data_IF_754840249918
#
_entry.id   IF_754840249918
#
_cell.length_a   1.000
_cell.length_b   1.000
_cell.length_c   1.000
_cell.angle_alpha   90.00
_cell.angle_beta   90.00
_cell.angle_gamma   90.00
#
_symmetry.space_group_name_H-M   'P 1'
#
loop_
_entity.id
_entity.type
_entity.pdbx_description
1 polymer ?
#
# COMPACT_ATOMS: atom_id res chain seq x y z
N UNK A 1 -10.02 29.01 -22.26
CA UNK A 1 -10.30 29.24 -20.97
C UNK A 1 -10.92 27.82 -20.88
N UNK A 2 -10.07 26.71 -20.03
CA UNK A 2 -10.63 25.38 -19.98
C UNK A 2 -11.13 25.54 -18.70
N UNK A 3 -12.27 24.76 -18.37
CA UNK A 3 -12.86 25.01 -16.98
C UNK A 3 -11.90 24.02 -16.10
N UNK A 4 -12.22 23.96 -15.12
CA UNK A 4 -11.72 23.45 -13.82
C UNK A 4 -12.85 22.34 -13.93
N UNK A 5 -11.93 20.72 -13.90
CA UNK A 5 -12.76 19.78 -13.73
C UNK A 5 -13.59 19.80 -12.45
N UNK A 6 -14.80 19.82 -11.73
CA UNK A 6 -15.63 20.01 -10.91
C UNK A 6 -14.77 18.59 -9.54
N UNK A 7 -15.11 18.82 -8.48
CA UNK A 7 -15.25 17.76 -7.50
C UNK A 7 -15.89 16.65 -7.29
N UNK A 8 -16.63 16.08 -8.19
CA UNK A 8 -17.27 15.07 -8.35
C UNK A 8 -16.02 13.59 -8.87
N UNK A 9 -15.40 14.41 -9.53
CA UNK A 9 -14.31 13.03 -9.68
C UNK A 9 -12.95 12.46 -8.84
N UNK A 10 -13.33 13.44 -7.77
CA UNK A 10 -12.52 12.76 -6.50
C UNK A 10 -12.89 11.65 -5.96
N UNK A 11 -14.20 11.48 -6.05
CA UNK A 11 -14.52 10.65 -5.03
C UNK A 11 -15.17 8.60 -5.46
N UNK A 12 -14.07 8.47 -6.11
CA UNK A 12 -13.90 7.03 -6.87
C UNK A 12 -13.13 6.48 -6.55
N UNK A 13 -12.15 6.89 -5.41
CA UNK A 13 -10.96 6.16 -5.22
C UNK A 13 -11.05 6.35 -3.80
N UNK A 14 -11.56 7.13 -2.97
CA UNK A 14 -11.26 8.01 -1.68
C UNK A 14 -12.45 7.50 -0.65
N UNK A 15 -12.14 6.56 -0.16
CA UNK A 15 -13.25 6.39 1.08
C UNK A 15 -12.79 6.94 2.20
N UNK A 16 -13.94 7.39 2.61
CA UNK A 16 -14.33 8.65 3.62
C UNK A 16 -12.87 9.91 4.22
N UNK A 17 -14.14 10.68 3.64
CA UNK A 17 -13.51 12.31 4.72
C UNK A 17 -13.87 12.16 6.09
N UNK A 18 -13.11 12.23 7.41
CA UNK A 18 -13.04 13.02 8.15
C UNK A 18 -12.17 13.79 8.81
N UNK A 19 -12.71 15.43 8.88
CA UNK A 19 -11.71 16.34 8.87
C UNK A 19 -11.08 16.43 10.75
N UNK A 20 -9.86 16.71 10.98
CA UNK A 20 -9.36 16.91 11.99
C UNK A 20 -8.14 17.40 12.31
N UNK A 21 -7.97 19.04 12.20
CA UNK A 21 -7.15 19.32 12.35
C UNK A 21 -6.12 19.30 13.33
N UNK A 22 -4.69 18.86 12.52
CA UNK A 22 -3.93 18.59 13.58
C UNK A 22 -2.29 19.38 12.50
N UNK A 23 -1.48 20.20 13.60
CA UNK A 23 -0.61 21.17 12.92
C UNK A 23 0.37 20.34 12.66
N UNK A 24 1.05 20.43 11.04
CA UNK A 24 2.27 19.69 10.74
C UNK A 24 3.20 20.34 11.26
N UNK A 25 3.96 19.37 11.54
CA UNK A 25 5.48 19.59 11.71
C UNK A 25 6.50 18.73 10.41
N UNK A 26 6.50 19.85 9.71
CA UNK A 26 7.66 19.99 9.09
C UNK A 26 8.87 20.08 9.05
N UNK A 27 9.71 18.80 8.91
CA UNK A 27 11.35 18.84 9.44
C UNK A 27 11.64 17.93 8.97
N UNK A 28 12.64 17.87 8.39
CA UNK A 28 13.41 17.02 8.23
C UNK A 28 14.46 16.12 9.42
N UNK A 29 13.68 14.81 9.65
CA UNK A 29 14.24 14.38 10.87
C UNK A 29 15.49 13.11 10.55
N UNK A 30 16.26 13.88 11.57
CA UNK A 30 17.49 12.65 11.80
C UNK A 30 16.85 11.36 11.65
N UNK A 31 17.18 10.27 11.14
CA UNK A 31 16.91 9.01 11.18
C UNK A 31 16.36 8.82 12.73
N UNK A 32 15.70 8.56 13.00
CA UNK A 32 14.91 8.09 14.18
C UNK A 32 15.25 7.16 14.44
N UNK A 33 15.59 6.51 15.67
CA UNK A 33 15.59 4.72 16.33
C UNK A 33 14.32 4.58 16.05
N UNK A 34 13.55 3.49 15.60
CA UNK A 34 12.50 2.93 15.39
C UNK A 34 12.10 3.24 16.63
N UNK A 35 10.57 3.53 16.99
CA UNK A 35 10.36 3.54 18.48
C UNK A 35 10.16 2.13 19.27
N UNK A 36 10.44 2.41 20.62
CA UNK A 36 9.94 0.84 21.41
C UNK A 36 8.55 0.77 21.56
N UNK A 37 8.17 -0.46 21.52
CA UNK A 37 6.75 -0.57 22.18
C UNK A 37 5.86 0.00 23.05
N UNK A 38 6.65 0.82 23.86
CA UNK A 38 6.33 1.54 25.21
C UNK A 38 6.40 3.32 24.84
N UNK A 39 7.07 3.53 23.53
CA UNK A 39 6.93 5.18 22.93
C UNK A 39 5.72 4.97 22.27
N UNK A 40 4.58 3.78 21.39
CA UNK A 40 3.58 4.22 21.05
C UNK A 40 2.06 4.57 21.82
N UNK A 41 1.33 5.41 21.14
CA UNK A 41 0.32 5.84 21.88
C UNK A 41 -0.63 4.85 22.24
N UNK A 42 -0.74 5.31 23.24
CA UNK A 42 -2.16 4.34 23.88
C UNK A 42 -3.46 4.64 23.61
N UNK A 43 -4.10 3.66 22.86
CA UNK A 43 -5.54 4.20 22.02
C UNK A 43 -6.81 3.34 22.73
N UNK A 44 -7.28 3.63 23.57
CA UNK A 44 -8.79 2.99 24.17
C UNK A 44 -9.01 2.54 23.37
N UNK A 45 -9.90 0.83 23.09
CA UNK A 45 -10.40 0.14 22.63
C UNK A 45 -9.83 -0.10 20.96
N UNK A 46 -8.53 0.28 20.73
CA UNK A 46 -7.98 -0.46 19.57
C UNK A 46 -7.98 -2.06 19.78
N UNK A 47 -8.50 -2.41 18.60
CA UNK A 47 -7.99 -3.98 18.70
C UNK A 47 -7.25 -4.54 17.50
N UNK A 48 -6.28 -5.27 17.62
CA UNK A 48 -5.17 -6.03 16.77
C UNK A 48 -3.69 -5.71 17.36
N UNK A 49 -2.16 -5.83 16.68
CA UNK A 49 -1.37 -5.07 17.40
C UNK A 49 -1.04 -3.87 17.37
N UNK A 50 -0.84 -3.16 18.37
CA UNK A 50 -0.83 -1.37 18.24
C UNK A 50 -0.05 -0.97 17.27
N UNK A 51 1.16 -1.76 17.24
CA UNK A 51 2.49 -0.90 16.02
C UNK A 51 2.00 -0.71 14.23
N UNK A 52 1.17 -2.56 14.17
CA UNK A 52 0.49 -2.61 13.15
C UNK A 52 -0.65 -1.57 12.96
N UNK A 53 -1.77 -1.51 13.69
CA UNK A 53 -2.78 -0.27 13.87
C UNK A 53 -1.44 1.41 13.53
N UNK A 54 -1.16 1.27 14.19
CA UNK A 54 -0.15 2.72 14.05
C UNK A 54 0.74 2.66 12.92
N UNK A 55 0.76 2.24 12.28
CA UNK A 55 1.39 2.18 11.08
C UNK A 55 0.34 2.33 9.37
N UNK A 56 -0.40 1.44 9.53
CA UNK A 56 -1.81 1.82 8.82
C UNK A 56 -2.41 3.21 8.75
N UNK A 57 -2.70 3.66 10.36
CA UNK A 57 -3.30 4.74 10.68
C UNK A 57 -2.15 6.33 10.20
N UNK A 58 -1.32 5.98 10.40
CA UNK A 58 0.24 6.80 9.45
C UNK A 58 0.11 6.59 8.00
N UNK A 59 -0.06 6.04 7.36
CA UNK A 59 -0.13 5.73 6.20
C UNK A 59 -1.72 6.17 5.09
N UNK A 60 -2.88 5.87 6.58
CA UNK A 60 -4.13 6.58 5.94
C UNK A 60 -3.83 7.89 5.96
N UNK A 61 -3.43 8.47 7.20
CA UNK A 61 -3.26 10.12 7.25
C UNK A 61 -2.59 10.90 6.19
N UNK A 62 -1.37 10.00 5.93
CA UNK A 62 -0.18 10.59 4.81
C UNK A 62 -1.07 10.56 3.71
N UNK A 63 -1.82 9.44 3.35
CA UNK A 63 -2.38 9.42 1.89
C UNK A 63 -3.73 9.49 1.60
N UNK A 64 -4.57 9.30 2.54
CA UNK A 64 -6.41 9.25 2.44
C UNK A 64 -6.98 10.35 2.89
N UNK A 65 -6.26 10.47 4.23
CA UNK A 65 -6.98 11.79 5.05
C UNK A 65 -6.91 13.22 5.09
N UNK A 66 -5.32 13.36 5.48
CA UNK A 66 -4.89 14.76 5.41
C UNK A 66 -3.33 14.22 4.85
N UNK A 67 -3.44 14.41 3.29
CA UNK A 67 -2.64 14.17 2.81
C UNK A 67 -1.66 15.55 3.00
N UNK A 68 -0.13 15.45 2.92
CA UNK A 68 0.88 17.00 2.67
C UNK A 68 0.18 17.59 1.30
N UNK A 69 0.80 18.99 0.61
CA UNK A 69 0.30 19.82 -0.31
C UNK A 69 1.48 18.94 -1.29
N UNK A 70 2.16 18.93 -1.32
CA UNK A 70 3.52 17.69 -1.76
C UNK A 70 2.69 16.86 -2.40
N UNK A 71 2.19 15.59 -1.62
CA UNK A 71 1.66 14.56 -1.96
C UNK A 71 0.25 14.61 -2.56
N UNK A 72 -0.52 15.72 -2.38
CA UNK A 72 -1.53 16.11 -3.47
C UNK A 72 -0.97 16.29 -5.24
N UNK A 73 -0.24 17.26 -4.98
CA UNK A 73 0.33 17.76 -6.09
C UNK A 73 0.89 16.65 -6.89
N UNK A 74 1.61 15.68 -6.30
CA UNK A 74 2.19 14.76 -6.70
C UNK A 74 1.40 13.62 -7.40
N UNK A 75 -0.10 13.08 -6.85
CA UNK A 75 -0.68 12.28 -6.91
C UNK A 75 -1.93 13.62 -8.05
N UNK A 76 -2.02 14.67 -8.39
CA UNK A 76 -2.66 15.27 -9.61
C UNK A 76 -1.97 15.37 -10.39
N UNK A 77 -0.09 15.34 -10.27
CA UNK A 77 0.16 14.86 -11.56
C UNK A 77 0.27 13.38 -12.15
N UNK A 78 0.19 12.58 -11.73
CA UNK A 78 -0.30 11.34 -11.96
C UNK A 78 -1.65 11.05 -13.07
N UNK A 79 -2.63 12.02 -12.06
CA UNK A 79 -3.62 12.08 -12.74
C UNK A 79 -3.47 12.95 -14.35
N UNK A 80 -2.95 13.72 -13.88
CA UNK A 80 -2.43 14.99 -16.11
C UNK A 80 -1.77 13.70 -16.84
N UNK A 81 -0.98 12.78 -16.33
CA UNK A 81 -0.43 11.58 -17.28
C UNK A 81 -1.31 10.79 -17.78
N UNK A 82 -1.78 10.17 -16.88
CA UNK A 82 -2.42 8.72 -17.25
C UNK A 82 -4.32 8.93 -17.09
N UNK A 83 -4.80 10.12 -16.50
CA UNK A 83 -6.34 10.62 -16.49
C UNK A 83 -6.99 9.96 -15.22
N UNK A 84 -8.11 10.29 -14.84
CA UNK A 84 -8.81 10.10 -13.60
C UNK A 84 -8.69 8.48 -13.54
N UNK A 85 -8.48 8.07 -12.43
CA UNK A 85 -8.32 6.85 -12.34
C UNK A 85 -6.71 6.08 -12.88
N UNK A 86 -6.31 6.90 -12.74
CA UNK A 86 -3.94 6.52 -13.39
C UNK A 86 -4.00 5.37 -12.70
N UNK A 87 -4.04 5.05 -11.74
CA UNK A 87 -3.79 3.38 -10.88
C UNK A 87 -4.31 2.16 -11.53
N UNK A 88 -4.97 2.43 -11.68
CA UNK A 88 -6.51 1.55 -13.01
C UNK A 88 -5.78 1.45 -14.61
N UNK A 89 -5.39 2.68 -14.96
CA UNK A 89 -4.80 3.02 -16.19
C UNK A 89 -3.25 2.27 -16.22
N UNK A 90 -2.68 2.12 -15.07
CA UNK A 90 -1.25 1.73 -15.42
C UNK A 90 -1.44 0.22 -14.84
N UNK A 91 -2.30 0.18 -14.01
CA UNK A 91 -2.01 -1.56 -13.78
C UNK A 91 -2.93 -2.40 -14.91
N UNK A 92 -3.62 -1.47 -15.74
CA UNK A 92 -3.86 -2.25 -16.72
C UNK A 92 -2.87 -1.99 -18.49
N UNK A 93 -2.19 -1.48 -18.05
CA UNK A 93 -1.17 -0.88 -19.03
C UNK A 93 -0.31 -2.29 -18.92
N UNK A 94 0.32 -2.10 -17.26
CA UNK A 94 0.80 -3.22 -16.97
C UNK A 94 0.64 -4.75 -17.15
N UNK A 95 -0.68 -5.26 -17.09
CA UNK A 95 -1.52 -6.74 -17.47
C UNK A 95 -0.60 -6.74 -19.05
N UNK A 96 -0.69 -5.32 -19.82
CA UNK A 96 -0.82 -6.00 -21.81
C UNK A 96 0.48 -6.00 -21.52
N UNK A 97 1.58 -5.22 -21.17
CA UNK A 97 3.02 -4.80 -21.20
C UNK A 97 3.85 -6.21 -20.95
N UNK A 98 3.44 -6.75 -19.71
CA UNK A 98 4.21 -7.88 -19.03
C UNK A 98 4.26 -9.40 -19.47
N UNK A 99 3.18 -9.59 -20.37
CA UNK A 99 3.40 -10.50 -21.55
C UNK A 99 4.10 -10.77 -22.88
N UNK A 100 4.63 -9.21 -22.92
CA UNK A 100 4.95 -8.68 -24.28
C UNK A 100 6.88 -9.34 -24.12
N UNK A 101 7.03 -9.51 -25.45
CA UNK A 101 9.04 -9.49 -25.45
C UNK A 101 9.64 -8.75 -24.68
N UNK A 102 8.89 -7.54 -25.18
CA UNK A 102 9.92 -6.07 -25.04
C UNK A 102 9.86 -5.57 -23.52
N UNK A 103 8.92 -6.72 -22.40
CA UNK A 103 9.01 -6.17 -21.06
C UNK A 103 10.31 -6.38 -20.60
N UNK A 104 10.89 -5.74 -20.05
CA UNK A 104 10.35 -4.87 -19.21
C UNK A 104 10.58 -2.72 -19.36
N UNK A 105 11.06 -3.16 -20.75
CA UNK A 105 11.40 -1.84 -21.20
C UNK A 105 10.51 -0.92 -21.88
N UNK A 106 9.66 -1.50 -22.30
CA UNK A 106 8.60 -0.75 -23.30
C UNK A 106 7.22 -0.37 -21.80
N UNK A 107 7.30 -0.85 -20.60
CA UNK A 107 6.67 -0.89 -19.35
C UNK A 107 7.41 0.39 -18.82
N UNK A 108 8.58 0.38 -18.79
CA UNK A 108 9.63 1.17 -18.32
C UNK A 108 9.33 2.66 -18.78
N UNK A 109 9.06 2.77 -20.14
CA UNK A 109 9.15 3.91 -21.01
C UNK A 109 7.70 4.74 -20.84
N UNK A 110 6.75 3.88 -20.79
CA UNK A 110 5.37 4.10 -20.46
C UNK A 110 5.15 4.65 -18.96
N UNK A 111 6.02 4.51 -17.79
CA UNK A 111 5.79 4.99 -16.73
C UNK A 111 6.88 6.10 -16.36
N UNK A 112 7.66 6.46 -17.54
CA UNK A 112 8.92 7.01 -17.17
C UNK A 112 8.57 8.49 -16.83
N UNK A 113 7.19 8.92 -17.58
CA UNK A 113 7.04 11.17 -17.41
C UNK A 113 6.48 10.75 -15.61
N UNK A 114 6.38 9.79 -15.04
CA UNK A 114 5.91 9.71 -13.62
C UNK A 114 7.02 9.51 -13.05
N UNK A 115 8.14 9.53 -13.27
CA UNK A 115 9.20 9.50 -12.02
C UNK A 115 9.34 10.50 -11.16
N UNK A 116 9.12 11.74 -11.23
CA UNK A 116 8.97 12.75 -9.97
C UNK A 116 7.73 12.69 -8.93
N UNK A 117 6.43 12.13 -9.96
CA UNK A 117 5.32 12.50 -8.49
C UNK A 117 5.31 10.97 -7.79
N UNK A 118 6.00 10.14 -8.72
CA UNK A 118 6.28 8.62 -7.93
C UNK A 118 7.48 8.63 -6.72
N UNK A 119 8.48 9.80 -7.22
CA UNK A 119 9.53 9.67 -5.95
C UNK A 119 8.76 10.12 -5.09
N UNK A 120 7.87 11.35 -4.90
CA UNK A 120 7.51 12.04 -3.97
C UNK A 120 6.54 11.08 -3.28
N UNK A 121 5.40 9.99 -3.85
CA UNK A 121 4.98 9.24 -3.02
C UNK A 121 5.26 7.91 -2.39
N UNK A 122 6.89 7.70 -2.84
CA UNK A 122 7.40 6.83 -2.79
C UNK A 122 8.19 6.71 -1.06
N UNK A 123 8.92 8.50 -0.74
CA UNK A 123 9.08 9.02 0.45
C UNK A 123 8.29 9.00 1.11
N UNK A 124 6.96 9.19 1.09
CA UNK A 124 6.13 9.61 1.93
C UNK A 124 5.08 8.26 2.48
N UNK A 125 5.37 7.60 1.57
CA UNK A 125 5.24 5.87 2.08
C UNK A 125 6.03 5.50 2.83
N UNK A 126 7.25 5.33 2.28
CA UNK A 126 8.75 4.86 3.34
C UNK A 126 9.27 5.70 4.47
N UNK A 127 8.53 6.96 4.97
CA UNK A 127 8.94 7.79 5.82
C UNK A 127 7.78 7.13 6.95
N UNK A 128 6.50 7.04 6.01
CA UNK A 128 5.54 6.07 7.16
C UNK A 128 6.03 4.99 7.60
N UNK A 129 6.33 3.57 7.09
CA UNK A 129 6.92 2.93 7.33
C UNK A 129 8.61 2.64 8.29
N UNK A 130 9.22 3.57 7.76
CA UNK A 130 10.28 3.90 8.72
C UNK A 130 10.37 4.89 10.09
N UNK A 131 9.19 4.92 10.31
CA UNK A 131 8.27 5.89 11.76
C UNK A 131 8.54 5.12 12.51
N UNK A 132 7.89 4.06 12.13
CA UNK A 132 7.09 2.61 12.99
C UNK A 132 8.17 1.51 12.93
N UNK A 133 8.90 1.35 11.71
CA UNK A 133 8.97 -0.11 11.71
C UNK A 133 11.10 0.50 11.52
N UNK A 134 11.86 -0.67 11.77
CA UNK A 134 13.33 -0.43 11.09
C UNK A 134 12.89 -1.15 9.60
N UNK A 135 13.84 -0.93 9.07
CA UNK A 135 13.82 -1.72 7.60
C UNK A 135 14.01 -2.80 7.61
N UNK A 136 13.40 -3.69 7.04
CA UNK A 136 13.37 -5.53 7.01
C UNK A 136 12.97 -6.24 8.43
N UNK A 137 12.19 -5.09 9.12
CA UNK A 137 11.97 -5.36 10.49
C UNK A 137 10.98 -6.99 9.91
N UNK A 138 11.28 -8.24 10.94
CA UNK A 138 10.65 -9.42 10.55
C UNK A 138 8.93 -8.92 11.10
N UNK A 139 8.92 -7.91 12.15
CA UNK A 139 7.03 -7.81 12.54
C UNK A 139 6.70 -7.60 11.58
N UNK A 140 7.19 -6.95 10.35
CA UNK A 140 6.09 -5.95 8.84
C UNK A 140 5.50 -7.66 8.91
N UNK A 141 5.86 -9.13 8.78
CA UNK A 141 5.30 -9.77 8.50
C UNK A 141 3.34 -9.95 9.43
N UNK A 142 3.70 -9.91 10.87
CA UNK A 142 2.51 -9.86 10.95
C UNK A 142 2.07 -8.45 10.88
N UNK A 143 2.36 -7.34 10.63
CA UNK A 143 1.86 -6.63 10.42
C UNK A 143 0.84 -6.34 8.87
N UNK A 144 1.31 -7.20 8.34
CA UNK A 144 0.81 -7.29 6.96
C UNK A 144 -0.50 -8.53 7.15
N UNK A 145 -0.10 -9.61 7.60
CA UNK A 145 -1.14 -10.86 7.83
C UNK A 145 -1.94 -9.55 8.86
N UNK A 146 -2.38 -9.19 9.99
CA UNK A 146 -3.31 -8.40 10.29
C UNK A 146 -3.72 -7.93 9.76
N UNK A 147 -3.57 -6.85 8.85
CA UNK A 147 -4.00 -6.19 7.89
C UNK A 147 -4.92 -6.96 7.02
N UNK A 148 -4.16 -8.13 6.19
CA UNK A 148 -4.71 -8.88 5.24
C UNK A 148 -6.11 -9.91 5.94
N UNK A 149 -6.53 -9.98 7.53
CA UNK A 149 -7.22 -10.72 7.85
C UNK A 149 -8.44 -9.55 8.13
N UNK A 150 -8.06 -8.41 8.37
CA UNK A 150 -8.84 -7.63 8.92
C UNK A 150 -9.12 -7.86 10.24
N UNK A 151 -8.16 -7.67 11.29
CA UNK A 151 -8.11 -7.65 13.06
C UNK A 151 -8.25 -6.08 13.08
N UNK A 152 -7.45 -5.75 12.40
CA UNK A 152 -6.77 -4.24 12.82
C UNK A 152 -8.29 -3.30 13.21
N UNK A 153 -8.19 -2.64 14.18
CA UNK A 153 -9.28 -1.96 14.43
C UNK A 153 -8.69 -0.28 15.05
N UNK A 154 -8.71 0.34 14.72
CA UNK A 154 -8.54 1.77 14.90
C UNK A 154 -9.75 3.06 15.48
N UNK A 155 -10.04 3.35 16.95
CA UNK A 155 -10.80 4.47 17.64
C UNK A 155 -11.04 5.42 16.21
N UNK A 156 -9.70 5.86 16.14
CA UNK A 156 -9.58 7.11 15.65
C UNK A 156 -10.19 7.76 14.58
N UNK A 157 -9.95 6.38 13.57
CA UNK A 157 -10.83 6.34 12.18
C UNK A 157 -12.37 5.55 12.17
N UNK A 158 -12.59 4.93 13.56
CA UNK A 158 -13.51 4.15 13.37
C UNK A 158 -14.08 3.06 12.46
N UNK A 159 -12.78 2.23 11.56
CA UNK A 159 -12.84 1.89 10.59
C UNK A 159 -11.60 0.50 10.77
N UNK A 160 -11.40 -0.24 10.47
CA UNK A 160 -10.94 -1.34 9.79
C UNK A 160 -9.68 -0.82 9.04
N UNK A 161 -8.66 -1.04 9.48
CA UNK A 161 -7.29 -1.08 8.15
C UNK A 161 -7.19 -2.34 7.75
N UNK A 162 -7.57 -2.13 6.46
CA UNK A 162 -7.96 -3.31 5.45
C UNK A 162 -8.24 -3.02 4.36
N UNK A 163 -7.67 -3.91 2.78
CA UNK A 163 -7.98 -3.42 1.68
C UNK A 163 -9.36 -3.82 1.24
N UNK A 164 -10.22 -2.52 0.63
CA UNK A 164 -11.80 -2.36 0.46
C UNK A 164 -11.61 -3.18 -0.94
N UNK A 165 -12.73 -4.05 -1.15
CA UNK A 165 -13.35 -4.72 -2.58
C UNK A 165 -13.32 -5.95 -2.56
N UNK A 166 -14.23 -6.71 -3.13
CA UNK A 166 -14.36 -8.22 -3.41
C UNK A 166 -14.25 -8.58 -5.29
N UNK A 167 -12.73 -8.82 -5.96
CA UNK A 167 -11.57 -8.59 -5.24
C UNK A 167 -10.70 -8.06 -4.68
N UNK A 168 -10.29 -7.97 -3.36
CA UNK A 168 -9.11 -6.72 -3.17
C UNK A 168 -8.39 -5.82 -3.83
N UNK A 169 -8.77 -5.69 -5.11
CA UNK A 169 -7.85 -4.94 -5.88
C UNK A 169 -6.81 -3.84 -6.05
N UNK A 170 -7.09 -2.95 -4.62
CA UNK A 170 -5.75 -2.25 -4.58
C UNK A 170 -4.55 -3.12 -3.71
N UNK A 171 -4.41 -4.63 -3.80
CA UNK A 171 -2.82 -5.10 -3.77
C UNK A 171 -2.24 -4.97 -5.44
N UNK A 172 -3.27 -5.69 -5.78
CA UNK A 172 -2.45 -5.40 -7.56
C UNK A 172 -2.21 -4.64 -8.13
N UNK A 173 -2.97 -3.10 -8.06
CA UNK A 173 -2.59 -1.37 -8.15
C UNK A 173 -0.76 -1.61 -7.11
N UNK A 174 -0.91 -1.80 -5.96
CA UNK A 174 0.07 -1.28 -5.34
C UNK A 174 1.49 -1.89 -5.54
N UNK A 175 1.19 -3.41 -5.96
CA UNK A 175 2.47 -4.35 -6.84
C UNK A 175 2.81 -3.46 -8.40
N UNK A 176 1.80 -3.10 -8.72
CA UNK A 176 2.38 -2.34 -9.96
C UNK A 176 3.05 -0.91 -9.77
N UNK A 177 2.28 -0.23 -8.95
CA UNK A 177 2.89 0.76 -8.73
C UNK A 177 4.47 0.40 -8.03
N UNK A 178 4.61 -0.32 -7.32
CA UNK A 178 6.15 -0.41 -7.03
C UNK A 178 6.86 -1.10 -7.45
N UNK A 179 6.24 -1.65 -8.84
CA UNK A 179 7.14 -2.14 -10.02
C UNK A 179 7.45 -0.95 -11.15
N UNK A 180 6.61 0.04 -10.81
CA UNK A 180 6.65 1.42 -11.90
C UNK A 180 8.20 1.57 -11.17
N UNK A 181 8.21 1.72 -9.52
CA UNK A 181 9.32 2.92 -8.53
C UNK A 181 10.78 2.30 -9.04
N UNK A 182 10.66 0.96 -8.81
CA UNK A 182 11.58 0.27 -9.03
C UNK A 182 12.37 0.09 -10.67
N UNK A 183 11.36 -0.31 -11.65
CA UNK A 183 12.59 0.27 -12.82
C UNK A 183 12.90 1.67 -12.91
N UNK A 184 11.47 2.80 -12.49
CA UNK A 184 12.64 3.68 -12.60
C UNK A 184 13.94 4.24 -11.50
N UNK A 185 14.46 3.88 -10.36
CA UNK A 185 15.18 3.32 -9.89
C UNK A 185 15.02 4.18 -8.54
N UNK A 186 13.80 3.86 -8.00
CA UNK A 186 13.35 5.20 -7.19
C UNK A 186 13.11 4.30 -5.90
N UNK A 187 14.04 4.34 -4.89
CA UNK A 187 13.97 3.01 -3.75
C UNK A 187 14.08 1.73 -3.97
N UNK A 188 14.19 1.12 -4.81
CA UNK A 188 14.47 -0.06 -5.73
C UNK A 188 14.40 -1.18 -4.54
N UNK A 189 15.55 -0.60 -3.92
CA UNK A 189 15.86 -2.31 -2.92
C UNK A 189 14.82 -2.29 -1.67
N UNK A 190 14.01 -1.10 -1.33
CA UNK A 190 13.00 -1.03 -0.28
C UNK A 190 11.82 -1.71 -0.31
N UNK A 191 11.51 -1.13 -2.03
CA UNK A 191 10.15 -1.11 -2.99
C UNK A 191 10.61 -3.28 -3.18
N UNK A 192 11.64 -3.48 -3.32
CA UNK A 192 11.99 -5.03 -3.31
C UNK A 192 11.42 -5.73 -2.13
N UNK A 193 11.85 -5.29 -1.07
CA UNK A 193 11.71 -5.77 0.16
C UNK A 193 10.20 -5.77 0.45
N UNK A 194 9.60 -4.51 0.29
CA UNK A 194 8.42 -4.47 0.63
C UNK A 194 7.27 -5.03 0.01
N UNK A 195 7.42 -5.64 -1.64
CA UNK A 195 6.80 -6.72 -2.51
C UNK A 195 6.44 -7.71 -2.09
N UNK A 196 7.01 -8.28 -1.51
CA UNK A 196 7.16 -9.98 -1.27
C UNK A 196 5.44 -10.01 0.23
N UNK A 197 5.86 -8.86 0.63
CA UNK A 197 4.77 -8.49 2.28
C UNK A 197 3.93 -7.97 1.48
N UNK A 198 3.52 -7.34 0.40
CA UNK A 198 2.09 -7.15 0.22
C UNK A 198 1.65 -8.27 -1.13
N UNK A 199 2.12 -9.44 -1.96
CA UNK A 199 1.92 -10.73 -1.97
C UNK A 199 1.50 -10.98 -1.63
N UNK A 200 2.16 -11.19 -0.04
CA UNK A 200 1.70 -12.13 1.29
C UNK A 200 0.06 -11.86 1.84
N UNK A 201 0.08 -10.66 1.96
CA UNK A 201 -1.30 -9.62 2.77
C UNK A 201 -2.15 -10.18 1.82
N UNK A 202 -1.87 -10.05 0.94
CA UNK A 202 -3.11 -9.98 -0.52
C UNK A 202 -3.78 -11.66 -0.67
N UNK A 203 -2.60 -12.84 -0.36
CA UNK A 203 -2.62 -13.70 -0.28
C UNK A 203 -3.43 -14.04 1.10
N UNK A 204 -3.18 -13.83 2.20
CA UNK A 204 -3.85 -13.65 3.49
C UNK A 204 -5.01 -12.89 3.55
N UNK A 205 -5.64 -11.77 2.57
CA UNK A 205 -6.75 -11.50 2.31
C UNK A 205 -7.83 -12.29 1.99
N UNK A 206 -7.25 -12.97 0.63
CA UNK A 206 -7.78 -13.82 -0.32
C UNK A 206 -8.10 -15.47 0.54
N UNK A 207 -7.25 -15.71 1.02
CA UNK A 207 -7.80 -16.64 2.34
C UNK A 207 -8.97 -16.35 3.23
N UNK A 208 -8.57 -15.49 3.83
CA UNK A 208 -9.73 -15.08 5.46
C UNK A 208 -11.06 -15.16 4.57
N UNK A 209 -10.79 -14.15 3.55
CA UNK A 209 -12.30 -13.84 3.05
C UNK A 209 -13.19 -12.81 4.04
N UNK A 210 -12.05 -11.45 4.69
CA UNK A 210 -12.65 -11.05 5.81
C UNK A 210 -13.93 -10.04 5.46
N UNK A 211 -14.62 -10.20 6.84
CA UNK A 211 -15.59 -9.04 6.98
C UNK A 211 -14.85 -7.53 6.40
N UNK A 212 -15.65 -6.53 6.27
CA UNK A 212 -15.11 -5.18 5.96
C UNK A 212 -15.66 -4.31 7.00
N UNK A 213 -16.67 -4.88 7.70
CA UNK A 213 -17.29 -3.82 8.59
C UNK A 213 -16.91 -4.37 10.10
N UNK A 214 -16.80 -5.80 10.08
CA UNK A 214 -16.61 -6.62 11.57
C UNK A 214 -15.27 -6.52 11.89
N UNK A 215 -14.42 -6.52 12.64
CA UNK A 215 -13.03 -6.98 13.18
C UNK A 215 -13.05 -8.62 13.26
N UNK A 216 -12.27 -9.33 12.21
CA UNK A 216 -12.28 -10.88 12.26
C UNK A 216 -11.48 -11.53 13.27
N UNK A 217 -11.72 -12.80 13.29
CA UNK A 217 -11.24 -14.08 14.11
C UNK A 217 -9.92 -14.10 12.92
N UNK A 218 -8.64 -14.55 13.96
CA UNK A 218 -7.32 -15.06 13.46
C UNK A 218 -7.87 -16.15 12.21
N UNK A 219 -6.63 -16.56 11.28
CA UNK A 219 -6.41 -17.54 10.87
C UNK A 219 -6.10 -18.83 11.63
N UNK A 220 -6.14 -19.56 11.13
CA UNK A 220 -4.99 -20.89 12.44
C UNK A 220 -3.71 -20.87 11.61
N UNK A 221 -2.84 -20.35 12.74
CA UNK A 221 -1.53 -19.85 12.68
C UNK A 221 -0.62 -21.05 11.42
N UNK A 222 -1.06 -21.71 11.42
CA UNK A 222 -0.21 -23.47 10.41
C UNK A 222 -0.73 -22.24 8.57
N UNK A 223 -1.76 -22.10 8.86
CA UNK A 223 -2.36 -21.37 7.37
C UNK A 223 -1.56 -20.43 7.44
N UNK A 224 -1.44 -19.24 8.12
CA UNK A 224 -0.78 -18.14 7.80
C UNK A 224 1.02 -18.33 7.57
N UNK A 225 1.49 -19.23 8.76
CA UNK A 225 3.15 -19.79 8.17
C UNK A 225 2.90 -20.02 6.99
N UNK A 226 2.48 -21.40 6.31
CA UNK A 226 2.10 -21.50 5.11
C UNK A 226 2.60 -20.72 4.01
N UNK A 227 1.42 -20.11 4.12
CA UNK A 227 1.57 -18.87 3.31
C UNK A 227 2.62 -17.91 3.18
N UNK A 228 2.85 -17.66 4.70
CA UNK A 228 4.30 -16.28 4.68
C UNK A 228 5.54 -17.49 3.79
N UNK A 229 5.95 -18.48 4.17
CA UNK A 229 6.59 -19.48 3.61
C UNK A 229 6.81 -19.79 2.09
N UNK A 230 5.29 -19.37 1.31
CA UNK A 230 5.14 -19.62 -0.11
C UNK A 230 5.28 -18.04 -0.88
N UNK A 231 4.97 -17.35 0.07
CA UNK A 231 5.23 -15.42 -0.75
C UNK A 231 6.07 -14.85 -0.50
N UNK A 232 7.01 -15.02 1.14
CA UNK A 232 7.89 -13.76 1.28
C UNK A 232 9.08 -13.93 0.77
N UNK A 233 9.66 -15.47 -0.10
CA UNK A 233 10.55 -15.95 -0.72
C UNK A 233 10.58 -15.40 -2.21
N UNK A 234 9.75 -15.26 -2.73
CA UNK A 234 9.18 -14.89 -4.07
C UNK A 234 9.89 -13.81 -4.44
N UNK A 235 10.71 -13.83 -5.76
CA UNK A 235 11.67 -12.89 -6.01
C UNK A 235 10.64 -12.13 -7.09
N UNK A 236 10.64 -11.12 -8.28
CA UNK A 236 9.94 -9.95 -9.08
C UNK A 236 9.28 -10.75 -9.63
N UNK A 237 10.16 -11.98 -10.73
CA UNK A 237 9.60 -12.48 -11.91
C UNK A 237 8.27 -13.62 -11.07
N UNK A 238 8.25 -14.01 -10.35
CA UNK A 238 7.20 -14.32 -9.87
C UNK A 238 6.17 -14.34 -8.97
N UNK A 239 5.96 -12.93 -8.35
CA UNK A 239 5.41 -12.06 -8.14
C UNK A 239 4.78 -11.31 -9.04
N UNK A 240 5.62 -11.01 -10.31
CA UNK A 240 4.25 -10.63 -11.54
C UNK A 240 3.71 -11.74 -12.05
N UNK A 241 4.06 -13.09 -11.83
CA UNK A 241 3.55 -14.06 -12.63
C UNK A 241 1.74 -14.26 -11.62
N UNK A 242 2.34 -14.06 -10.14
CA UNK A 242 0.86 -14.08 -9.39
C UNK A 242 -0.01 -13.41 -9.49
N UNK A 243 0.65 -11.74 -9.73
CA UNK A 243 -0.37 -10.60 -9.57
C UNK A 243 -0.84 -10.69 -11.19
N UNK A 244 -0.60 -11.55 -12.37
CA UNK A 244 -0.99 -11.90 -13.74
C UNK A 244 -2.28 -12.50 -13.26
N UNK A 245 -2.18 -13.26 -12.40
CA UNK A 245 -3.27 -14.35 -12.36
C UNK A 245 -4.51 -14.26 -11.55
N UNK A 246 -4.17 -12.70 -11.31
CA UNK A 246 -5.04 -12.13 -9.62
C UNK A 246 -6.75 -12.14 -10.58
N UNK A 247 -7.79 -12.13 -9.65
CA UNK A 247 -7.71 -12.57 -8.30
C UNK A 247 -7.42 -14.23 -7.74
N UNK A 248 -7.19 -14.80 -8.82
CA UNK A 248 -6.59 -16.36 -8.58
C UNK A 248 -5.28 -16.98 -8.51
N UNK A 249 -4.64 -16.00 -8.02
CA UNK A 249 -2.98 -16.51 -7.43
C UNK A 249 -2.51 -17.87 -7.19
N UNK A 250 -2.40 -18.21 -7.84
CA UNK A 250 -1.62 -20.10 -8.14
C UNK A 250 -1.72 -20.13 -6.04
N UNK A 251 -2.56 -20.79 -5.16
CA UNK A 251 -2.48 -21.32 -4.41
C UNK A 251 -1.25 -22.06 -3.62
N UNK A 252 -0.51 -22.21 -2.74
CA UNK A 252 0.20 -22.86 -2.17
C UNK A 252 -0.26 -24.39 -2.33
#
# INVERSE_FOLDING_TARGET
>A
MAARPARRDVLRASAVLAAGTLTAVGGARPAAAAPGDGDLPDVPGMLGDRRANEVWYLLDQATLYEPSQEFTDAYYALVALYGGGWDNTVLNTWRRMVTSPEYPDDFTAFVAPAREPLAVMSRVQLDVFDAVYRPRDPRLVRAFAEFGQGMLYDPRTRALHIMTGRPPGGYAVWHVVMRAMMFLGIDRGRWAAMAPLNAFGCAVQLTADPDLENVNPPLPERTVRRLAAHWLHRNMRQLDAGFQSFPYPQQP
#
